data_IF_343805777332
#
_entry.id   IF_343805777332
#
_cell.length_a   1.000
_cell.length_b   1.000
_cell.length_c   1.000
_cell.angle_alpha   90.00
_cell.angle_beta   90.00
_cell.angle_gamma   90.00
#
_symmetry.space_group_name_H-M   'P 1'
#
loop_
_entity.id
_entity.type
_entity.pdbx_description
1 polymer ?
#
# COMPACT_ATOMS: atom_id res chain seq x y z
N UNK A 1 19.91 10.26 -5.75
CA UNK A 1 20.07 10.17 -3.96
C UNK A 1 19.83 9.35 -3.73
N UNK A 2 20.05 8.75 -2.54
CA UNK A 2 19.72 7.48 -2.24
C UNK A 2 18.75 7.42 -0.99
N UNK A 3 17.29 6.90 -1.35
CA UNK A 3 16.57 6.77 -0.67
C UNK A 3 16.19 5.94 1.15
N UNK A 4 16.55 6.49 1.98
CA UNK A 4 16.28 5.96 3.11
C UNK A 4 14.49 5.41 4.03
N UNK A 5 14.08 6.35 2.98
CA UNK A 5 12.24 6.23 3.29
C UNK A 5 11.67 7.25 2.68
N UNK A 6 10.45 6.28 1.64
CA UNK A 6 10.20 6.77 0.70
C UNK A 6 8.45 6.97 1.48
N UNK A 7 7.74 8.08 0.96
CA UNK A 7 6.47 8.64 1.51
C UNK A 7 5.68 8.81 0.26
N UNK A 8 4.27 7.57 -0.11
CA UNK A 8 3.30 7.61 -1.07
C UNK A 8 2.07 8.34 -0.02
N UNK A 9 1.37 9.02 -0.92
CA UNK A 9 0.09 9.34 -0.94
C UNK A 9 -0.59 8.98 -1.96
N UNK A 10 -1.68 8.20 -1.99
CA UNK A 10 -2.47 7.25 -2.93
C UNK A 10 -4.08 7.99 -2.88
N UNK A 11 -4.80 8.79 -3.58
CA UNK A 11 -5.75 9.52 -3.60
C UNK A 11 -6.85 8.34 -3.53
N UNK A 12 -6.85 7.04 -3.04
CA UNK A 12 -7.90 5.69 -3.15
C UNK A 12 -7.83 5.24 -1.90
N UNK A 13 -8.67 4.83 -1.17
CA UNK A 13 -9.17 3.79 -0.05
C UNK A 13 -9.44 2.33 -0.60
N UNK A 14 -8.38 1.56 -0.14
CA UNK A 14 -8.61 -0.38 -0.29
C UNK A 14 -10.03 -0.29 -0.34
N UNK A 15 -10.62 -1.31 -0.64
CA UNK A 15 -12.17 -2.23 -0.43
C UNK A 15 -11.78 -2.61 1.43
N UNK A 16 -13.15 -3.26 1.62
CA UNK A 16 -12.84 -4.29 3.07
C UNK A 16 -12.43 -5.53 2.10
N UNK A 17 -12.21 -6.28 2.63
CA UNK A 17 -12.17 -8.08 2.44
C UNK A 17 -13.20 -8.40 2.20
N UNK A 18 -14.04 -7.67 3.15
CA UNK A 18 -15.76 -9.21 2.21
C UNK A 18 -16.19 -8.51 1.23
N UNK A 19 -15.72 -7.17 0.62
CA UNK A 19 -15.91 -6.36 -0.54
C UNK A 19 -15.15 -7.42 -1.87
N UNK A 20 -13.94 -7.83 -1.45
CA UNK A 20 -13.12 -8.00 -2.02
C UNK A 20 -13.12 -9.96 -2.09
N UNK A 21 -13.75 -10.39 -1.32
CA UNK A 21 -13.88 -11.99 -1.44
C UNK A 21 -14.98 -12.42 -2.34
N UNK A 22 -16.08 -11.10 -2.21
CA UNK A 22 -17.16 -11.51 -3.32
C UNK A 22 -17.13 -10.59 -4.67
N UNK A 23 -16.17 -10.29 -4.86
CA UNK A 23 -15.81 -9.58 -6.64
C UNK A 23 -15.57 -10.87 -6.75
N UNK A 24 -16.67 -10.77 -8.55
CA UNK A 24 -16.03 -11.69 -9.63
C UNK A 24 -14.38 -11.32 -9.58
N UNK A 25 -13.16 -12.70 -10.62
CA UNK A 25 -12.14 -12.48 -10.82
C UNK A 25 -11.94 -11.64 -11.54
N UNK A 26 -12.68 -11.00 -13.07
CA UNK A 26 -12.25 -9.85 -13.76
C UNK A 26 -12.59 -8.62 -12.84
N UNK A 27 -13.01 -8.18 -11.81
CA UNK A 27 -13.26 -7.46 -11.45
C UNK A 27 -12.14 -7.22 -10.49
N UNK A 28 -11.88 -8.28 -9.76
CA UNK A 28 -11.08 -8.06 -8.86
C UNK A 28 -9.43 -7.78 -9.50
N UNK A 29 -9.20 -8.41 -10.93
CA UNK A 29 -7.65 -8.35 -11.42
C UNK A 29 -8.11 -6.84 -12.20
N UNK A 30 -9.22 -5.62 -12.38
CA UNK A 30 -9.16 -4.19 -12.92
C UNK A 30 -8.86 -3.52 -11.74
N UNK A 31 -9.53 -4.02 -10.08
CA UNK A 31 -9.09 -3.38 -9.51
C UNK A 31 -7.69 -3.81 -9.15
N UNK A 32 -6.99 -4.60 -9.26
CA UNK A 32 -5.47 -4.75 -9.01
C UNK A 32 -4.66 -4.02 -9.92
N UNK A 33 -4.74 -3.75 -11.35
CA UNK A 33 -4.35 -2.61 -12.48
C UNK A 33 -4.72 -1.59 -11.77
N UNK A 34 -5.79 -1.23 -11.47
CA UNK A 34 -6.33 0.42 -10.74
C UNK A 34 -4.98 0.53 -9.50
N UNK A 35 -5.08 -0.41 -8.52
CA UNK A 35 -3.95 -0.05 -7.82
C UNK A 35 -2.38 -0.04 -8.18
N UNK A 36 -2.13 -0.74 -9.06
CA UNK A 36 -0.83 -1.19 -10.11
C UNK A 36 -0.81 0.55 -10.56
N UNK A 37 -1.67 0.97 -10.90
CA UNK A 37 -1.37 2.61 -11.36
C UNK A 37 -1.47 3.59 -10.92
N UNK A 38 -2.25 3.71 -9.27
CA UNK A 38 -2.16 4.44 -8.44
C UNK A 38 -0.53 4.77 -7.84
N UNK A 39 -0.47 3.22 -7.01
CA UNK A 39 0.90 3.36 -7.18
C UNK A 39 2.34 3.96 -7.67
N UNK A 40 1.92 3.32 -8.81
CA UNK A 40 3.02 4.13 -10.40
C UNK A 40 2.97 5.46 -10.26
N UNK A 41 2.06 6.01 -9.57
CA UNK A 41 1.70 7.33 -10.25
C UNK A 41 2.11 8.18 -8.73
N UNK A 42 1.69 7.86 -8.13
CA UNK A 42 2.16 8.38 -6.39
C UNK A 42 3.81 8.10 -6.57
N UNK A 43 4.58 7.17 -7.41
CA UNK A 43 6.14 7.18 -7.09
C UNK A 43 6.26 8.14 -7.77
N UNK A 44 5.89 8.60 -8.78
CA UNK A 44 6.10 9.64 -10.12
C UNK A 44 5.72 11.04 -9.12
N UNK A 45 5.42 11.09 -8.56
CA UNK A 45 5.05 12.74 -7.65
C UNK A 45 5.81 12.54 -6.52
N UNK A 46 6.97 11.65 -6.35
CA UNK A 46 7.67 11.89 -5.33
C UNK A 46 9.02 13.01 -5.87
N UNK A 47 9.28 12.37 -6.99
CA UNK A 47 10.47 13.27 -8.05
C UNK A 47 12.01 12.85 -7.61
N UNK A 48 11.70 11.79 -6.92
CA UNK A 48 12.94 10.78 -6.18
C UNK A 48 13.37 9.67 -7.17
N UNK A 49 14.50 9.51 -7.66
CA UNK A 49 15.01 8.49 -8.24
C UNK A 49 15.20 7.24 -6.96
N UNK A 50 14.27 6.57 -7.28
CA UNK A 50 13.98 5.13 -6.34
C UNK A 50 14.97 3.78 -6.48
N UNK A 51 15.99 4.47 -5.52
CA UNK A 51 17.08 3.19 -5.06
C UNK A 51 16.93 3.03 -3.82
N UNK A 52 16.64 1.81 -3.62
CA UNK A 52 16.91 0.78 -2.43
C UNK A 52 17.93 0.36 -2.21
N UNK A 53 19.19 0.02 -1.44
CA UNK A 53 20.31 -0.64 -1.32
C UNK A 53 20.14 -2.14 -0.93
N UNK A 54 19.03 -2.39 -0.09
CA UNK A 54 18.79 -3.53 1.07
C UNK A 54 17.82 -3.99 0.17
N UNK A 55 17.72 -5.38 0.47
CA UNK A 55 16.02 -6.37 -0.31
C UNK A 55 15.03 -6.36 0.86
N UNK A 56 15.51 -5.96 1.79
CA UNK A 56 14.05 -5.94 3.36
C UNK A 56 13.62 -4.28 3.54
N UNK A 57 12.50 -4.42 4.01
CA UNK A 57 11.30 -2.95 3.73
C UNK A 57 10.81 -3.21 4.88
N UNK A 58 10.69 -2.28 5.82
CA UNK A 58 9.53 -1.86 7.03
C UNK A 58 8.30 -0.94 6.20
N UNK A 59 7.01 -1.53 6.09
CA UNK A 59 5.85 -0.71 5.99
C UNK A 59 5.07 -0.01 6.60
N UNK A 60 4.75 0.79 6.51
CA UNK A 60 3.70 1.52 7.58
C UNK A 60 2.57 1.76 6.59
N UNK A 61 1.12 1.87 7.03
CA UNK A 61 -0.09 1.85 6.01
C UNK A 61 -0.91 2.10 7.30
N UNK A 62 -1.40 4.06 6.80
CA UNK A 62 -2.36 4.71 6.99
C UNK A 62 -3.58 5.07 6.26
N UNK A 63 -4.63 4.70 6.64
CA UNK A 63 -5.92 4.84 5.72
C UNK A 63 -7.03 6.06 6.59
N UNK A 64 -6.78 7.01 5.96
CA UNK A 64 -7.88 8.01 5.90
C UNK A 64 -9.09 8.40 5.82
N UNK A 65 -10.03 7.71 6.20
CA UNK A 65 -11.46 7.17 5.87
C UNK A 65 -12.71 7.74 6.59
N UNK A 66 -13.67 8.68 5.79
CA UNK A 66 -15.00 8.77 6.33
C UNK A 66 -15.18 7.49 7.37
N UNK A 67 -15.61 6.09 7.22
CA UNK A 67 -16.04 5.26 8.20
C UNK A 67 -14.61 4.30 8.69
N UNK A 68 -14.86 3.60 9.40
CA UNK A 68 -13.79 3.22 10.42
C UNK A 68 -14.21 1.51 10.07
N UNK A 69 -13.67 0.91 9.58
CA UNK A 69 -13.76 -0.89 9.31
C UNK A 69 -13.04 -1.72 10.69
N UNK A 70 -14.14 -2.44 10.84
CA UNK A 70 -13.29 -3.58 11.39
C UNK A 70 -11.88 -3.50 10.97
N UNK A 71 -11.27 -4.23 11.91
CA UNK A 71 -9.54 -4.40 11.69
C UNK A 71 -9.06 -5.60 11.09
N UNK A 72 -10.14 -6.76 10.77
CA UNK A 72 -9.50 -7.95 9.94
C UNK A 72 -10.07 -7.75 8.74
N UNK A 73 -11.37 -7.19 8.39
CA UNK A 73 -11.67 -6.67 7.33
C UNK A 73 -11.03 -5.47 6.62
N UNK A 74 -10.05 -4.44 7.09
CA UNK A 74 -9.66 -3.06 6.52
C UNK A 74 -8.24 -4.55 6.28
N UNK A 75 -7.32 -4.50 7.39
CA UNK A 75 -6.05 -5.69 7.08
C UNK A 75 -6.41 -6.45 5.83
N UNK A 76 -7.42 -7.44 5.64
CA UNK A 76 -7.50 -8.20 4.70
C UNK A 76 -8.10 -7.42 2.97
N UNK A 77 -8.52 -5.95 3.48
CA UNK A 77 -8.73 -5.53 2.18
C UNK A 77 -7.61 -4.59 1.39
N UNK A 78 -6.40 -4.97 2.35
CA UNK A 78 -5.24 -4.13 1.50
C UNK A 78 -4.34 -4.86 0.79
N UNK A 79 -4.72 -6.24 0.66
CA UNK A 79 -4.31 -6.94 -0.24
C UNK A 79 -3.54 -6.46 -1.59
N UNK A 80 -4.54 -6.13 -2.53
CA UNK A 80 -4.40 -5.21 -3.84
C UNK A 80 -3.59 -4.12 -3.70
N UNK A 81 -3.11 -3.27 -2.15
CA UNK A 81 -2.37 -2.47 -2.07
C UNK A 81 -0.76 -3.21 -2.28
N UNK A 82 -0.78 -3.91 -0.67
CA UNK A 82 0.65 -5.13 -1.06
C UNK A 82 1.13 -5.48 -2.12
N UNK A 83 -0.05 -5.95 -3.08
CA UNK A 83 0.45 -7.39 -4.14
C UNK A 83 1.16 -5.91 -5.07
N UNK A 84 0.27 -4.41 -5.17
CA UNK A 84 0.69 -3.31 -6.35
C UNK A 84 2.40 -2.83 -5.87
N UNK A 85 2.80 -2.79 -4.61
CA UNK A 85 3.70 -2.75 -3.99
C UNK A 85 4.94 -3.33 -5.16
N UNK A 86 4.74 -4.84 -4.67
CA UNK A 86 5.51 -5.81 -4.95
C UNK A 86 5.51 -5.48 -6.83
N UNK A 87 4.58 -5.63 -7.42
CA UNK A 87 4.34 -5.62 -9.10
C UNK A 87 4.85 -4.31 -8.99
N UNK A 88 4.97 -3.14 -8.61
CA UNK A 88 6.13 -1.51 -8.47
C UNK A 88 7.43 -1.87 -8.38
N UNK A 89 7.61 -3.12 -8.05
CA UNK A 89 9.12 -2.95 -7.48
C UNK A 89 9.67 -2.32 -6.07
N UNK A 90 8.99 -1.99 -5.39
CA UNK A 90 8.63 -1.29 -4.10
C UNK A 90 9.31 -2.27 -3.00
N UNK A 91 8.75 -3.40 -2.95
CA UNK A 91 8.92 -4.37 -2.52
C UNK A 91 9.67 -5.94 -3.47
N UNK A 92 10.16 -6.86 -2.84
CA UNK A 92 10.59 -7.82 -3.77
C UNK A 92 9.43 -8.95 -3.45
N UNK A 93 9.40 -9.41 -2.72
CA UNK A 93 7.47 -9.92 -2.42
C UNK A 93 7.02 -9.42 -0.83
N UNK A 94 5.98 -10.30 -1.41
CA UNK A 94 5.07 -9.80 0.49
C UNK A 94 5.25 -10.64 1.71
N UNK A 95 6.33 -11.55 1.62
CA UNK A 95 6.70 -12.15 2.67
C UNK A 95 7.48 -11.50 4.04
N UNK A 96 7.29 -12.34 5.06
CA UNK A 96 7.98 -12.06 6.16
C UNK A 96 9.57 -11.99 5.72
N UNK A 97 10.24 -12.28 5.16
CA UNK A 97 11.58 -12.40 4.70
C UNK A 97 12.02 -10.87 4.03
N UNK A 98 11.04 -10.68 3.59
CA UNK A 98 11.44 -9.41 2.87
C UNK A 98 10.66 -8.21 3.57
N UNK A 99 9.25 -7.96 3.60
CA UNK A 99 8.34 -7.08 4.44
C UNK A 99 8.34 -7.43 5.80
N UNK A 100 8.54 -5.94 6.74
CA UNK A 100 8.00 -5.89 8.60
C UNK A 100 6.65 -4.92 7.72
N UNK A 101 5.66 -5.57 7.85
CA UNK A 101 4.27 -4.53 8.02
C UNK A 101 4.24 -4.23 9.45
N UNK A 102 3.87 -2.90 9.66
CA UNK A 102 3.62 -2.52 10.91
C UNK A 102 2.04 -2.50 11.20
N UNK A 103 1.60 -2.41 12.08
CA UNK A 103 0.21 -2.90 12.19
C UNK A 103 -0.60 -1.59 11.60
N UNK A 104 -1.10 -1.86 10.82
CA UNK A 104 -1.90 -0.83 9.55
C UNK A 104 -3.18 -0.16 10.49
N UNK A 105 -2.92 1.53 10.30
CA UNK A 105 -3.71 2.27 10.65
C UNK A 105 -4.74 2.63 10.32
N UNK A 106 -5.91 3.47 10.87
CA UNK A 106 -6.90 3.87 10.63
C UNK A 106 -7.31 5.25 10.88
N UNK A 107 -7.51 5.96 10.35
CA UNK A 107 -7.71 7.49 10.76
C UNK A 107 -8.98 7.90 9.70
N UNK A 108 -10.02 8.69 11.07
CA UNK A 108 -11.31 9.41 10.48
C UNK A 108 -10.83 10.98 9.76
N UNK A 109 -10.78 10.52 8.25
CA UNK A 109 -11.07 11.70 7.57
C UNK A 109 -12.45 12.61 6.86
N UNK A 110 -13.06 13.26 6.41
CA UNK A 110 -14.44 13.34 6.19
C UNK A 110 -13.87 14.06 4.57
N UNK A 111 -13.25 15.08 4.89
CA UNK A 111 -12.71 15.84 3.45
C UNK A 111 -11.51 15.35 2.76
N UNK A 112 -10.26 14.55 3.14
CA UNK A 112 -9.05 14.38 2.33
C UNK A 112 -9.07 12.60 2.82
N UNK A 113 -9.61 11.88 2.17
CA UNK A 113 -9.60 10.38 2.14
C UNK A 113 -8.54 9.93 1.33
N UNK A 114 -7.99 8.98 1.67
CA UNK A 114 -6.30 9.02 0.93
C UNK A 114 -6.11 7.76 2.25
N UNK A 115 -4.29 6.85 0.88
CA UNK A 115 -4.08 5.83 1.82
C UNK A 115 -2.82 6.18 1.71
N UNK A 116 -2.05 6.34 2.86
CA UNK A 116 -0.31 6.94 3.09
C UNK A 116 0.26 5.41 2.91
N UNK A 117 1.69 5.48 2.54
CA UNK A 117 2.13 4.08 2.55
C UNK A 117 3.52 4.85 2.52
N UNK A 118 4.28 4.40 3.56
CA UNK A 118 5.88 4.81 4.14
C UNK A 118 6.63 3.46 3.64
N UNK A 119 7.17 3.65 3.21
CA UNK A 119 8.52 2.48 2.99
C UNK A 119 9.89 2.30 3.35
N UNK A 120 10.48 2.10 4.44
CA UNK A 120 11.80 2.13 5.27
C UNK A 120 12.61 1.09 4.83
N UNK A 121 13.92 0.98 4.07
CA UNK A 121 14.92 0.28 4.39
C UNK A 121 15.27 -0.09 5.77
N UNK A 122 15.12 -1.42 5.58
CA UNK A 122 15.98 -1.91 6.89
C UNK A 122 17.19 -2.76 6.72
N UNK A 123 18.43 -1.88 7.61
CA UNK A 123 19.59 -2.68 7.45
C UNK A 123 19.59 -3.58 8.51
N UNK A 124 20.54 -5.28 7.23
CA UNK A 124 20.44 -6.12 8.40
C UNK A 124 21.86 -6.12 9.11
#
# INVERSE_FOLDING_TARGET
>A
MKITELHLVIPRLTPSLNKLIRMHWRERQKLQQVWDWEVKAAMRETYQEITFEYPKRNVRIISYRKKISDPDNFIGGLKPLIDSLVSNHLLVDDSNKFLILDEPKQERDLKNQRTEVIITEIKL
#
